data_IF_337783161903
#
_entry.id   IF_337783161903
#
_cell.length_a   1.000
_cell.length_b   1.000
_cell.length_c   1.000
_cell.angle_alpha   90.00
_cell.angle_beta   90.00
_cell.angle_gamma   90.00
#
_symmetry.space_group_name_H-M   'P 1'
#
loop_
_entity.id
_entity.type
_entity.pdbx_description
1 polymer ?
#
# COMPACT_ATOMS: atom_id res chain seq x y z
N UNK A 1 -8.54 -20.79 53.68
CA UNK A 1 -9.29 -22.11 53.51
C UNK A 1 -9.41 -23.05 52.28
N UNK A 2 -8.22 -23.90 52.34
CA UNK A 2 -8.34 -25.54 52.02
C UNK A 2 -9.88 -25.88 51.02
N UNK A 3 -9.10 -26.78 49.91
CA UNK A 3 -8.86 -28.40 50.17
C UNK A 3 -9.09 -28.67 48.50
N UNK A 4 -7.75 -29.36 48.36
CA UNK A 4 -7.12 -30.73 47.83
C UNK A 4 -8.45 -31.28 46.97
N UNK A 5 -7.59 -31.71 45.78
CA UNK A 5 -7.26 -33.05 45.78
C UNK A 5 -7.81 -34.37 45.31
N UNK A 6 -8.06 -35.05 44.20
CA UNK A 6 -7.63 -36.00 44.37
C UNK A 6 -7.43 -37.13 42.55
N UNK A 7 -6.66 -37.26 41.73
CA UNK A 7 -5.81 -38.41 42.05
C UNK A 7 -6.77 -39.47 41.76
N UNK A 8 -6.35 -40.38 40.59
CA UNK A 8 -7.42 -41.44 40.11
C UNK A 8 -6.13 -41.90 39.14
N UNK A 9 -5.41 -43.27 39.83
CA UNK A 9 -4.77 -44.10 38.56
C UNK A 9 -5.65 -45.40 38.55
N UNK A 10 -5.42 -45.86 37.48
CA UNK A 10 -5.50 -47.52 37.35
C UNK A 10 -5.88 -47.27 36.26
N UNK A 11 -5.27 -48.52 35.21
CA UNK A 11 -4.54 -50.45 35.56
C UNK A 11 -4.55 -50.51 34.30
N UNK A 12 -3.47 -51.45 34.33
CA UNK A 12 -2.63 -52.09 33.64
C UNK A 12 -3.86 -53.49 32.68
N UNK A 13 -4.35 -53.58 32.26
CA UNK A 13 -4.71 -55.05 31.56
C UNK A 13 -3.76 -55.53 29.72
N UNK A 14 -2.72 -56.37 30.43
CA UNK A 14 -1.82 -56.70 29.47
C UNK A 14 -3.16 -58.12 28.75
N UNK A 15 -3.50 -58.13 27.40
CA UNK A 15 -3.57 -58.91 26.52
C UNK A 15 -3.17 -59.99 25.87
N UNK A 16 -2.88 -61.55 25.27
CA UNK A 16 -2.17 -62.07 25.09
C UNK A 16 -2.46 -61.94 23.43
N UNK A 17 -1.31 -62.15 22.52
CA UNK A 17 -2.17 -62.49 21.11
C UNK A 17 -2.65 -63.62 20.18
N UNK A 18 -3.80 -63.65 19.61
CA UNK A 18 -4.05 -64.62 18.92
C UNK A 18 -3.92 -64.49 17.42
N UNK A 19 -3.22 -65.97 17.49
CA UNK A 19 -2.54 -66.56 15.79
C UNK A 19 -4.17 -66.46 14.98
N UNK A 20 -4.50 -65.47 14.00
CA UNK A 20 -5.23 -66.20 12.82
C UNK A 20 -4.89 -65.78 11.77
N UNK A 21 -4.54 -66.70 10.93
CA UNK A 21 -4.11 -67.22 9.20
C UNK A 21 -4.20 -65.99 8.26
N UNK A 22 -2.84 -65.94 7.42
CA UNK A 22 -2.79 -64.95 6.92
C UNK A 22 -3.74 -65.60 4.63
N UNK A 23 -4.36 -64.40 5.14
CA UNK A 23 -5.04 -64.40 3.53
C UNK A 23 -4.21 -63.27 2.68
N UNK A 24 -3.79 -64.01 1.47
CA UNK A 24 -2.53 -62.96 0.52
C UNK A 24 -3.78 -62.66 -0.19
N UNK A 25 -4.53 -61.18 -0.18
CA UNK A 25 -4.67 -60.13 -0.72
C UNK A 25 -3.67 -59.45 -1.80
N UNK A 26 -3.96 -59.97 -3.28
CA UNK A 26 -3.11 -59.59 -4.53
C UNK A 26 -3.38 -57.98 -4.36
N UNK A 27 -3.01 -57.06 -3.73
CA UNK A 27 -3.60 -55.77 -4.40
C UNK A 27 -2.91 -55.53 -5.69
N UNK A 28 -3.76 -55.09 -6.48
CA UNK A 28 -3.70 -54.22 -7.95
C UNK A 28 -2.75 -52.65 -7.50
N UNK A 29 -1.83 -52.86 -7.12
CA UNK A 29 -0.81 -51.71 -7.33
C UNK A 29 -1.53 -50.28 -8.61
N UNK A 30 -2.43 -49.86 -8.52
CA UNK A 30 -3.33 -48.76 -9.43
C UNK A 30 -2.52 -47.62 -9.50
N UNK A 31 -1.12 -47.22 -10.08
CA UNK A 31 0.28 -46.39 -10.34
C UNK A 31 -1.07 -45.08 -11.06
N UNK A 32 -1.23 -44.29 -10.25
CA UNK A 32 -2.15 -43.53 -10.31
C UNK A 32 -0.96 -42.36 -10.92
N UNK A 33 -0.69 -42.15 -12.61
CA UNK A 33 0.13 -41.16 -13.01
C UNK A 33 -0.44 -39.60 -12.64
N UNK A 34 0.36 -38.87 -11.31
CA UNK A 34 0.01 -37.68 -11.32
C UNK A 34 0.65 -36.86 -13.00
N UNK A 35 -0.66 -36.56 -13.71
CA UNK A 35 0.23 -35.91 -14.88
C UNK A 35 -0.05 -34.34 -14.14
N UNK A 36 1.48 -33.74 -13.66
CA UNK A 36 1.75 -32.20 -13.66
C UNK A 36 1.45 -31.46 -14.29
N UNK A 37 -0.05 -31.25 -14.83
CA UNK A 37 -0.01 -29.97 -15.51
C UNK A 37 0.33 -28.71 -15.29
N UNK A 38 1.61 -28.38 -15.97
CA UNK A 38 2.55 -27.47 -15.48
C UNK A 38 2.04 -26.12 -16.71
N UNK A 39 1.63 -25.10 -16.26
CA UNK A 39 1.04 -23.99 -16.33
C UNK A 39 2.45 -23.41 -17.46
N UNK A 40 2.11 -23.13 -18.71
CA UNK A 40 2.98 -22.62 -18.90
C UNK A 40 3.54 -21.17 -18.18
N UNK A 41 4.93 -21.01 -18.89
CA UNK A 41 5.32 -19.66 -17.74
C UNK A 41 5.00 -18.38 -18.78
N UNK A 42 4.36 -17.07 -18.30
CA UNK A 42 4.40 -16.19 -18.91
C UNK A 42 5.14 -15.86 -19.42
N UNK A 43 5.24 -15.29 -20.73
CA UNK A 43 6.62 -14.38 -21.32
C UNK A 43 6.78 -13.44 -20.89
N UNK A 44 7.93 -12.81 -20.43
CA UNK A 44 8.39 -11.84 -19.94
C UNK A 44 7.88 -10.38 -20.51
N UNK A 45 8.10 -10.26 -21.97
CA UNK A 45 7.08 -9.40 -22.70
C UNK A 45 5.99 -9.15 -21.76
N UNK A 46 5.29 -10.09 -21.93
CA UNK A 46 4.05 -9.85 -21.38
C UNK A 46 3.51 -9.19 -20.50
N UNK A 47 4.23 -9.93 -19.60
CA UNK A 47 4.30 -9.00 -17.90
C UNK A 47 4.95 -7.78 -17.58
N UNK A 48 5.99 -7.77 -18.63
CA UNK A 48 6.53 -5.92 -18.67
C UNK A 48 5.15 -5.48 -19.43
N UNK A 49 4.09 -5.71 -20.01
CA UNK A 49 3.37 -4.73 -20.78
C UNK A 49 2.31 -4.12 -19.40
N UNK A 50 2.18 -5.77 -18.66
CA UNK A 50 0.83 -5.71 -17.90
C UNK A 50 1.59 -4.63 -16.92
N UNK A 51 2.35 -4.78 -16.37
CA UNK A 51 3.44 -3.91 -15.02
C UNK A 51 3.20 -2.43 -15.78
N UNK A 52 3.67 -1.97 -17.29
CA UNK A 52 3.16 -0.56 -17.66
C UNK A 52 2.17 -0.12 -17.19
N UNK A 53 0.90 -1.31 -17.95
CA UNK A 53 -0.52 -0.51 -17.85
C UNK A 53 -0.84 -0.67 -16.42
N UNK A 54 -0.31 -1.66 -15.43
CA UNK A 54 -0.59 -1.06 -13.63
C UNK A 54 -0.09 0.11 -13.58
N UNK A 55 0.99 0.25 -13.60
CA UNK A 55 1.39 1.78 -13.39
C UNK A 55 0.68 3.27 -13.85
N UNK A 56 0.27 2.87 -15.08
CA UNK A 56 -0.71 3.88 -15.44
C UNK A 56 -1.59 4.22 -14.42
N UNK A 57 -2.22 2.97 -14.21
CA UNK A 57 -3.55 3.67 -13.46
C UNK A 57 -2.91 4.28 -12.02
N UNK A 58 -1.75 3.68 -11.37
CA UNK A 58 -1.54 4.15 -9.94
C UNK A 58 -1.01 5.53 -10.08
N UNK A 59 -0.14 6.03 -11.93
CA UNK A 59 -0.22 7.04 -12.16
C UNK A 59 -0.76 8.64 -12.41
N UNK A 60 -2.67 7.85 -12.42
CA UNK A 60 -3.79 8.79 -12.41
C UNK A 60 -4.12 8.84 -11.29
N UNK A 61 -4.21 8.24 -10.25
CA UNK A 61 -4.00 8.72 -8.58
C UNK A 61 -3.05 9.33 -7.89
N UNK A 62 -1.29 9.43 -8.66
CA UNK A 62 -0.65 10.54 -7.99
C UNK A 62 -1.07 11.38 -8.79
N UNK A 63 -1.05 11.52 -10.19
CA UNK A 63 -1.67 13.05 -10.28
C UNK A 63 -2.66 13.65 -10.42
N UNK A 64 -3.36 12.70 -9.74
CA UNK A 64 -4.93 13.27 -9.17
C UNK A 64 -4.47 14.30 -7.85
N UNK A 65 -5.40 15.84 -7.77
CA UNK A 65 -5.45 16.90 -6.63
C UNK A 65 -5.38 15.93 -5.54
N UNK A 66 -5.85 15.19 -4.68
CA UNK A 66 -5.27 14.51 -3.66
C UNK A 66 -3.93 13.79 -3.04
N UNK A 67 -3.07 13.92 -4.36
CA UNK A 67 -1.97 13.64 -4.26
C UNK A 67 -0.81 14.73 -4.15
N UNK A 68 -0.88 15.13 -5.70
CA UNK A 68 -0.29 16.25 -6.27
C UNK A 68 -0.15 17.48 -5.23
N UNK A 69 -1.28 17.89 -4.58
CA UNK A 69 -1.51 18.75 -3.50
C UNK A 69 -0.54 19.04 -2.21
N UNK A 70 -0.18 17.80 -2.25
CA UNK A 70 1.32 17.45 -0.84
C UNK A 70 2.56 17.23 -1.62
N UNK A 71 2.44 16.73 -3.19
CA UNK A 71 4.03 16.75 -3.44
C UNK A 71 4.01 17.82 -5.40
N UNK A 72 3.55 19.08 -4.70
CA UNK A 72 4.46 20.00 -5.64
C UNK A 72 5.66 20.27 -5.51
N UNK A 73 6.64 20.93 -7.01
CA UNK A 73 7.28 21.18 -7.00
C UNK A 73 8.21 22.41 -6.32
N UNK A 74 7.50 23.42 -5.86
CA UNK A 74 7.47 24.59 -4.92
C UNK A 74 7.50 23.94 -3.45
N UNK A 75 7.75 25.30 -2.58
CA UNK A 75 7.85 25.16 -1.17
C UNK A 75 6.38 25.22 -0.65
N UNK A 76 5.43 25.91 -1.65
CA UNK A 76 4.15 26.11 -0.95
C UNK A 76 3.39 25.17 -1.56
N UNK A 77 1.93 24.29 -0.43
CA UNK A 77 1.58 23.12 -0.94
C UNK A 77 -0.10 23.63 -1.66
N UNK A 78 -0.54 23.10 -2.81
CA UNK A 78 -1.07 23.31 -3.73
C UNK A 78 -2.31 22.71 -2.49
N UNK A 79 -3.97 23.76 -3.11
CA UNK A 79 -5.06 23.31 -2.77
C UNK A 79 -6.23 23.41 -3.42
N UNK A 80 -7.10 22.71 -3.27
CA UNK A 80 -8.39 22.30 -4.41
C UNK A 80 -8.59 21.85 -5.16
N UNK A 81 -9.52 21.11 -6.30
CA UNK A 81 -9.47 20.26 -7.57
C UNK A 81 -8.77 20.70 -8.27
N UNK A 82 -8.29 21.83 -8.54
CA UNK A 82 -7.72 22.70 -9.85
C UNK A 82 -6.38 22.76 -8.99
N UNK A 83 -5.44 22.29 -7.71
CA UNK A 83 -4.77 21.99 -7.52
C UNK A 83 -4.36 24.14 -7.89
N UNK A 84 -4.45 25.21 -7.20
CA UNK A 84 -3.85 26.02 -7.02
C UNK A 84 -3.22 26.46 -5.86
N UNK A 85 -1.97 27.22 -6.01
CA UNK A 85 -1.27 27.17 -4.62
C UNK A 85 -2.11 27.56 -3.47
N UNK A 86 -1.93 27.41 -2.46
CA UNK A 86 -2.09 27.48 -0.95
C UNK A 86 -2.51 28.90 -0.60
N UNK A 87 -3.83 29.76 -0.33
CA UNK A 87 -4.13 31.01 -0.64
C UNK A 87 -3.39 31.58 0.46
N UNK A 88 -3.46 30.55 1.99
CA UNK A 88 -2.63 31.41 3.40
C UNK A 88 -1.08 31.63 2.99
N UNK A 89 -0.26 31.32 1.76
CA UNK A 89 0.75 31.56 1.62
C UNK A 89 1.49 30.83 2.22
N UNK A 90 1.43 29.87 2.86
CA UNK A 90 1.66 28.73 3.88
C UNK A 90 3.08 28.67 3.19
N UNK A 91 4.17 27.66 3.75
CA UNK A 91 5.61 27.05 2.91
C UNK A 91 5.52 26.00 4.12
N UNK A 92 6.34 25.01 3.06
CA UNK A 92 7.25 23.94 3.65
C UNK A 92 7.76 23.53 4.86
N UNK A 93 8.01 24.28 5.44
CA UNK A 93 9.64 24.43 5.73
C UNK A 93 10.32 23.42 6.17
N UNK A 94 11.36 23.60 6.98
CA UNK A 94 12.48 22.20 7.52
C UNK A 94 11.89 20.99 7.36
N UNK A 95 11.08 20.94 8.12
CA UNK A 95 10.40 19.58 8.56
C UNK A 95 9.30 19.01 7.98
N UNK A 96 8.48 19.73 6.88
CA UNK A 96 7.31 19.76 6.47
C UNK A 96 6.05 19.61 6.87
N UNK A 97 6.51 20.49 8.18
CA UNK A 97 4.98 20.81 9.08
C UNK A 97 4.83 22.68 8.69
N UNK A 98 5.71 23.36 7.65
CA UNK A 98 5.17 24.57 8.00
C UNK A 98 6.53 25.44 9.24
N UNK A 99 6.61 26.59 8.50
CA UNK A 99 7.60 27.79 8.68
C UNK A 99 7.13 28.23 10.26
N UNK A 100 8.06 28.35 10.95
CA UNK A 100 7.62 29.43 12.72
C UNK A 100 6.60 30.78 12.23
N UNK A 101 5.93 30.70 13.39
CA UNK A 101 4.82 31.11 12.92
C UNK A 101 3.18 30.96 12.15
N UNK A 102 3.45 29.84 11.23
CA UNK A 102 2.68 29.26 10.15
C UNK A 102 2.93 28.04 9.73
N UNK A 103 2.56 27.24 11.18
CA UNK A 103 2.65 25.91 10.99
C UNK A 103 1.50 25.12 10.77
N UNK A 104 1.36 23.98 9.96
CA UNK A 104 0.38 23.85 9.24
C UNK A 104 -0.69 23.19 10.59
N UNK A 105 -0.74 22.85 11.32
CA UNK A 105 -1.30 22.17 12.49
C UNK A 105 -2.16 23.36 12.88
N UNK A 106 -1.62 24.54 12.90
CA UNK A 106 -2.66 25.91 13.07
C UNK A 106 -3.82 25.76 12.66
N UNK A 107 -4.40 25.34 11.20
CA UNK A 107 -5.35 25.34 10.77
C UNK A 107 -6.00 23.79 10.10
N UNK A 108 -5.07 22.78 10.55
CA UNK A 108 -5.19 21.40 10.24
C UNK A 108 -5.25 20.21 11.44
N UNK A 109 -6.62 20.37 12.07
CA UNK A 109 -6.94 19.43 13.10
C UNK A 109 -6.37 18.04 12.77
N UNK A 110 -6.76 16.86 13.36
CA UNK A 110 -6.90 15.66 13.94
C UNK A 110 -7.39 15.37 13.21
N UNK A 111 -8.48 15.39 12.92
CA UNK A 111 -9.48 15.58 11.67
C UNK A 111 -10.06 16.26 10.86
N UNK A 112 -10.97 15.69 9.52
CA UNK A 112 -11.65 17.11 8.63
C UNK A 112 -12.78 17.65 9.65
N UNK A 113 -12.31 18.98 8.96
CA UNK A 113 -14.00 20.22 9.97
C UNK A 113 -14.93 19.78 9.40
N UNK A 114 -16.10 19.81 9.72
CA UNK A 114 -17.50 19.43 8.92
C UNK A 114 -17.35 20.81 7.91
N UNK A 115 -18.16 20.77 7.14
CA UNK A 115 -18.35 22.02 5.63
C UNK A 115 -17.84 21.17 4.90
N UNK A 116 -18.05 22.15 3.64
CA UNK A 116 -17.77 21.65 2.33
C UNK A 116 -16.04 23.28 2.77
N UNK A 117 -15.16 22.23 1.67
CA UNK A 117 -14.03 23.11 1.65
C UNK A 117 -12.87 23.77 2.80
N UNK A 118 -13.77 22.73 3.83
CA UNK A 118 -13.22 23.75 5.40
C UNK A 118 -11.51 22.65 5.45
N UNK A 119 -10.90 23.24 6.17
CA UNK A 119 -9.84 22.76 6.73
C UNK A 119 -9.55 21.02 6.76
N UNK A 120 -9.02 20.15 6.15
CA UNK A 120 -8.69 19.08 6.40
C UNK A 120 -7.82 18.71 7.17
N UNK A 121 -8.19 17.54 8.08
CA UNK A 121 -7.01 17.47 9.18
C UNK A 121 -6.75 16.01 9.19
N UNK A 122 -5.62 15.37 9.80
CA UNK A 122 -5.00 14.27 10.13
C UNK A 122 -3.98 14.99 11.16
N UNK A 123 -3.59 13.75 11.99
CA UNK A 123 -2.67 13.91 13.13
C UNK A 123 -1.22 14.02 12.77
N UNK A 124 -0.85 13.54 11.68
CA UNK A 124 0.37 14.03 10.84
C UNK A 124 0.10 14.77 9.61
N UNK A 125 -0.57 15.41 9.74
CA UNK A 125 -0.41 16.67 8.47
C UNK A 125 0.83 17.08 8.26
N UNK A 126 1.36 17.03 6.69
CA UNK A 126 2.92 17.50 6.99
C UNK A 126 2.81 17.42 5.05
N UNK A 127 3.79 18.30 5.06
CA UNK A 127 4.06 17.79 3.67
C UNK A 127 5.52 16.97 3.30
N UNK A 128 6.26 16.48 2.53
CA UNK A 128 7.39 15.32 2.43
C UNK A 128 8.67 16.67 2.63
N UNK A 129 9.74 16.27 3.31
CA UNK A 129 10.72 17.23 3.62
C UNK A 129 11.39 17.99 2.57
N UNK A 130 11.93 18.71 2.55
CA UNK A 130 12.25 20.19 1.46
C UNK A 130 13.66 18.99 0.70
N UNK A 131 14.36 17.70 1.36
CA UNK A 131 15.34 17.47 0.99
C UNK A 131 14.85 15.72 -0.33
N UNK A 132 13.72 15.85 0.36
CA UNK A 132 12.61 14.60 -0.53
C UNK A 132 11.32 14.81 -0.82
N UNK A 133 11.30 15.68 -1.82
CA UNK A 133 9.89 16.84 -2.35
C UNK A 133 8.84 15.55 -2.67
N UNK A 134 9.33 14.48 -3.24
CA UNK A 134 8.44 13.64 -4.51
C UNK A 134 7.95 14.13 -5.00
N UNK A 135 7.99 14.97 -6.09
CA UNK A 135 7.23 15.89 -6.85
C UNK A 135 6.60 14.79 -7.96
N UNK A 136 5.37 15.76 -7.77
CA UNK A 136 3.96 14.83 -8.82
C UNK A 136 3.62 15.72 -9.42
N UNK A 137 3.61 16.67 -9.91
CA UNK A 137 3.00 17.92 -10.37
C UNK A 137 3.72 18.54 -11.65
N UNK A 138 3.16 17.93 -12.84
CA UNK A 138 4.80 18.32 -14.39
C UNK A 138 5.32 17.14 -14.44
N UNK A 139 5.03 16.03 -13.67
CA UNK A 139 5.50 14.33 -14.29
C UNK A 139 5.26 14.07 -15.44
N UNK A 140 6.09 13.40 -16.28
CA UNK A 140 5.48 12.48 -17.40
C UNK A 140 5.10 10.93 -16.84
N UNK A 141 4.32 10.13 -17.21
CA UNK A 141 4.11 8.67 -16.93
C UNK A 141 5.33 8.25 -16.20
N UNK A 142 6.43 8.42 -17.45
CA UNK A 142 8.02 7.64 -17.62
C UNK A 142 8.65 8.60 -16.00
N UNK A 143 9.20 9.77 -15.97
CA UNK A 143 9.51 10.65 -15.09
C UNK A 143 8.96 9.86 -13.71
N UNK A 144 7.84 10.21 -13.30
CA UNK A 144 7.25 9.66 -11.66
C UNK A 144 7.47 7.97 -11.62
N UNK A 145 7.67 7.66 -12.48
CA UNK A 145 7.48 5.95 -12.70
C UNK A 145 9.39 5.46 -12.11
N UNK A 146 10.14 6.45 -12.78
CA UNK A 146 11.38 6.37 -12.60
C UNK A 146 11.82 7.22 -11.14
N UNK A 147 11.29 8.27 -10.88
CA UNK A 147 11.47 8.74 -9.10
C UNK A 147 10.94 8.06 -8.53
N UNK A 148 9.70 7.39 -8.94
CA UNK A 148 9.19 6.13 -7.43
C UNK A 148 10.95 4.81 -7.69
N UNK A 149 11.04 4.41 -8.46
CA UNK A 149 12.20 3.41 -7.88
C UNK A 149 13.57 3.77 -7.64
N UNK A 150 13.82 5.20 -7.78
CA UNK A 150 15.10 5.76 -7.58
C UNK A 150 15.09 5.75 -5.79
N UNK A 151 15.78 5.30 -4.72
CA UNK A 151 15.87 5.76 -3.36
C UNK A 151 16.25 6.86 -3.13
N UNK A 152 17.04 7.83 -3.89
CA UNK A 152 17.62 9.19 -3.31
C UNK A 152 16.63 10.18 -3.86
N UNK A 153 15.58 9.54 -5.31
CA UNK A 153 14.11 10.57 -5.15
C UNK A 153 12.83 10.31 -4.61
N UNK A 154 12.66 8.86 -3.94
CA UNK A 154 11.58 8.53 -3.40
C UNK A 154 11.60 8.62 -1.36
N UNK A 155 12.85 8.97 -1.40
CA UNK A 155 13.03 9.06 0.44
C UNK A 155 13.64 7.65 0.81
N UNK A 156 14.63 6.88 0.09
CA UNK A 156 14.97 5.97 0.94
C UNK A 156 14.16 4.75 0.50
N UNK A 157 13.36 4.66 0.03
CA UNK A 157 12.06 3.95 0.35
C UNK A 157 12.05 2.46 -0.93
N UNK A 158 12.27 1.12 -0.63
CA UNK A 158 11.88 -0.03 -1.47
C UNK A 158 10.62 0.34 -2.37
N UNK A 159 10.61 -0.23 -3.38
CA UNK A 159 8.85 -0.49 -3.87
C UNK A 159 7.88 -1.20 -2.60
N UNK A 160 8.21 -2.17 -2.15
CA UNK A 160 7.52 -2.97 -0.84
C UNK A 160 7.28 -1.78 0.01
N UNK A 161 8.05 -1.05 0.51
CA UNK A 161 8.03 -0.18 1.06
C UNK A 161 6.90 1.52 0.89
N UNK A 162 6.97 1.78 -0.75
CA UNK A 162 6.21 2.54 -1.13
C UNK A 162 4.79 1.76 -1.38
N UNK A 163 4.55 0.70 -1.76
CA UNK A 163 3.21 -0.02 -1.54
C UNK A 163 2.43 0.07 -0.26
N UNK A 164 3.41 -0.45 0.71
CA UNK A 164 2.69 -0.43 2.24
C UNK A 164 2.26 1.02 2.32
N UNK A 165 3.43 2.06 1.81
CA UNK A 165 2.48 3.63 2.28
C UNK A 165 1.79 4.43 1.61
N UNK A 166 1.32 3.38 0.22
CA UNK A 166 0.29 3.58 -0.19
C UNK A 166 -1.31 3.34 0.73
N UNK A 167 -0.85 2.06 0.66
CA UNK A 167 -1.72 0.89 1.04
C UNK A 167 -2.24 1.27 2.53
N UNK A 168 -1.48 1.75 3.46
CA UNK A 168 -1.52 1.38 4.80
C UNK A 168 -1.17 2.84 5.91
N UNK A 169 -0.68 4.05 4.81
CA UNK A 169 -0.05 5.14 5.59
C UNK A 169 -1.23 5.91 6.27
N UNK A 170 -1.61 6.40 7.33
CA UNK A 170 -2.87 7.34 7.43
C UNK A 170 -2.85 8.62 6.71
N UNK A 171 -1.73 9.49 6.62
CA UNK A 171 -1.68 10.67 6.32
C UNK A 171 -2.09 10.46 4.52
N UNK A 172 -1.69 9.09 3.63
CA UNK A 172 -1.98 9.07 2.53
C UNK A 172 -3.48 8.55 2.25
N UNK A 173 -3.90 7.94 3.42
CA UNK A 173 -5.05 7.50 3.21
C UNK A 173 -6.34 8.24 3.64
N UNK A 174 -6.05 9.69 3.99
CA UNK A 174 -7.15 10.86 3.87
C UNK A 174 -7.07 11.36 2.54
N UNK A 175 -5.92 11.09 1.59
CA UNK A 175 -6.68 11.13 0.25
C UNK A 175 -8.03 10.80 -0.35
N UNK A 176 -8.50 9.26 0.36
CA UNK A 176 -9.62 8.96 0.38
C UNK A 176 -10.53 9.19 1.09
N UNK A 177 -10.57 10.24 2.22
CA UNK A 177 -11.28 10.13 2.94
C UNK A 177 -11.28 12.31 3.13
N UNK A 178 -11.21 13.17 2.01
CA UNK A 178 -10.74 14.46 2.16
C UNK A 178 -11.32 15.37 2.85
N UNK A 179 -13.06 15.35 3.01
CA UNK A 179 -14.10 15.85 3.36
C UNK A 179 -14.95 16.07 2.82
N UNK A 180 -15.85 17.30 3.06
CA UNK A 180 -16.67 17.97 1.95
C UNK A 180 -16.25 18.73 0.84
N UNK A 181 -17.48 18.18 0.01
CA UNK A 181 -16.82 19.14 -1.25
C UNK A 181 -15.21 18.86 -2.04
N UNK A 182 -14.79 18.17 -2.16
CA UNK A 182 -13.80 17.31 -2.29
C UNK A 182 -13.85 16.44 -3.77
N UNK A 183 -13.09 16.09 -4.81
CA UNK A 183 -13.60 14.72 -5.53
C UNK A 183 -12.33 13.99 -4.69
N UNK A 184 -12.61 12.80 -4.89
CA UNK A 184 -11.94 11.51 -4.89
C UNK A 184 -10.81 11.29 -5.99
N UNK A 185 -9.49 11.00 -5.40
CA UNK A 185 -8.94 9.77 -6.51
C UNK A 185 -9.79 9.03 -7.28
N UNK A 186 -9.21 8.94 -8.68
CA UNK A 186 -9.73 7.61 -10.00
C UNK A 186 -9.63 6.70 -9.48
N UNK A 187 -9.28 6.02 -8.65
CA UNK A 187 -9.60 4.56 -8.30
C UNK A 187 -9.43 4.61 -6.38
N UNK A 188 -10.28 3.59 -5.61
CA UNK A 188 -10.51 3.61 -4.54
C UNK A 188 -9.14 3.35 -4.21
N UNK A 189 -8.51 3.37 -3.20
CA UNK A 189 -7.26 3.02 -2.34
C UNK A 189 -6.57 1.40 -2.34
N UNK A 190 -8.19 0.61 -2.09
CA UNK A 190 -7.52 -0.79 -2.33
C UNK A 190 -7.20 -1.22 -4.26
N UNK A 191 -7.57 -0.39 -4.34
CA UNK A 191 -7.54 -0.55 -6.21
C UNK A 191 -6.16 -0.23 -6.66
N UNK A 192 -5.76 1.15 -5.89
CA UNK A 192 -4.48 1.41 -6.42
C UNK A 192 -3.36 0.89 -5.31
N UNK A 193 -3.73 0.14 -4.43
CA UNK A 193 -2.71 -0.44 -3.73
C UNK A 193 -2.39 -2.05 -4.85
N UNK A 194 -3.60 -2.39 -5.36
CA UNK A 194 -3.39 -3.48 -6.38
C UNK A 194 -2.86 -3.58 -7.44
N UNK A 195 -2.98 -2.11 -8.17
CA UNK A 195 -2.76 -1.70 -9.38
C UNK A 195 -0.98 -1.39 -8.99
N UNK A 196 -0.27 -1.08 -7.54
CA UNK A 196 0.63 -1.05 -7.67
C UNK A 196 1.37 -2.13 -7.01
N UNK A 197 0.82 -2.85 -6.57
CA UNK A 197 1.43 -4.55 -6.38
C UNK A 197 1.63 -5.21 -7.80
N UNK A 198 0.31 -4.85 -8.63
CA UNK A 198 0.86 -5.57 -9.84
C UNK A 198 1.97 -5.02 -10.54
N UNK A 199 2.14 -3.56 -10.61
CA UNK A 199 3.03 -3.10 -11.13
C UNK A 199 4.54 -3.24 -10.99
N UNK A 200 4.76 -3.64 -9.61
CA UNK A 200 6.15 -4.16 -8.63
C UNK A 200 6.29 -5.40 -8.79
N UNK A 201 5.33 -6.58 -8.72
CA UNK A 201 5.24 -7.55 -9.46
C UNK A 201 5.30 -8.40 -10.49
N UNK A 202 5.29 -7.56 -11.46
CA UNK A 202 5.60 -7.34 -12.86
C UNK A 202 6.98 -7.03 -13.08
N UNK A 203 7.73 -6.71 -12.22
CA UNK A 203 8.99 -6.09 -12.65
C UNK A 203 9.30 -4.56 -13.03
N UNK A 204 8.45 -3.79 -12.31
CA UNK A 204 8.22 -2.38 -11.83
C UNK A 204 8.82 -1.55 -13.36
N UNK A 205 8.30 -2.30 -14.45
CA UNK A 205 8.12 -1.27 -16.12
C UNK A 205 7.99 -0.08 -15.52
N UNK A 206 8.84 0.74 -16.00
CA UNK A 206 7.82 2.23 -16.62
C UNK A 206 7.62 2.26 -18.02
N UNK A 207 6.78 3.01 -18.32
CA UNK A 207 6.09 3.47 -19.79
C UNK A 207 7.52 4.36 -20.30
N UNK A 208 7.00 4.24 -21.84
CA UNK A 208 8.12 4.95 -22.79
C UNK A 208 7.71 6.48 -22.30
#
# INVERSE_FOLDING_TARGET
MSRLAASGKESLAKRKPALGRALAILGLASAAALVGVSLPARPAKQDTEASRAAFLQVYRVLTSPRCQNCHPEGDAPLQGDDSHVHLQNVKRGNDGHGVYGMRCDTCHQTKNLPGEHMPPGNPKWSLPSPRQKMVFVGRSPRELCIQLKDPKQNGGRTLAMLLDHVANDDLVGWAWNPGDGRTLPPLSRVETAAQMKAWVEGGAACPD
#
